data_IF_973173234852
#
_entry.id   IF_973173234852
#
_cell.length_a   1.000
_cell.length_b   1.000
_cell.length_c   1.000
_cell.angle_alpha   90.00
_cell.angle_beta   90.00
_cell.angle_gamma   90.00
#
_symmetry.space_group_name_H-M   'P 1'
#
loop_
_entity.id
_entity.type
_entity.pdbx_description
1 polymer ?
#
# COMPACT_ATOMS: atom_id res chain seq x y z
N UNK A 1 -3.17 15.19 -16.71
CA UNK A 1 -3.20 14.53 -15.49
C UNK A 1 -1.93 14.90 -15.07
N UNK A 2 -1.61 15.62 -13.58
CA UNK A 2 -0.65 15.27 -13.01
C UNK A 2 -0.64 14.47 -12.74
N UNK A 3 0.74 13.43 -12.26
CA UNK A 3 0.87 12.26 -11.46
C UNK A 3 0.61 11.19 -12.29
N UNK A 4 -0.11 10.97 -13.69
CA UNK A 4 -0.67 9.91 -14.41
C UNK A 4 0.19 8.65 -14.33
N UNK A 5 1.66 9.07 -14.32
CA UNK A 5 2.75 8.14 -14.35
C UNK A 5 2.58 7.22 -12.89
N UNK A 6 2.13 7.61 -12.01
CA UNK A 6 1.69 6.76 -10.34
C UNK A 6 1.19 5.44 -10.75
N UNK A 7 -0.11 5.73 -11.64
CA UNK A 7 -1.06 5.06 -11.51
C UNK A 7 -0.59 3.81 -12.87
N UNK A 8 0.83 4.21 -13.38
CA UNK A 8 0.61 3.13 -14.47
C UNK A 8 1.53 1.92 -14.03
N UNK A 9 2.14 1.54 -12.55
CA UNK A 9 2.60 0.13 -12.34
C UNK A 9 2.15 -0.08 -10.53
N UNK A 10 2.19 -1.16 -10.55
CA UNK A 10 2.21 -1.72 -8.84
C UNK A 10 2.37 -2.43 -8.79
N UNK A 11 3.33 -3.04 -7.45
CA UNK A 11 3.64 -3.54 -6.72
C UNK A 11 2.28 -4.72 -6.27
N UNK A 12 2.21 -6.47 -6.74
CA UNK A 12 1.52 -7.56 -6.36
C UNK A 12 1.87 -8.66 -5.65
N UNK A 13 1.43 -8.85 -4.80
CA UNK A 13 1.56 -10.27 -3.78
C UNK A 13 0.56 -11.10 -3.91
N UNK A 14 0.58 -12.70 -4.02
CA UNK A 14 -0.40 -13.17 -4.20
C UNK A 14 -1.27 -13.55 -3.04
N UNK A 15 -0.25 -13.28 -1.91
CA UNK A 15 -1.07 -13.31 -0.21
C UNK A 15 -1.12 -12.09 0.70
N UNK A 16 -0.16 -11.36 0.64
CA UNK A 16 -0.38 -9.97 1.57
C UNK A 16 1.04 -9.05 1.05
N UNK A 17 0.76 -7.83 1.17
CA UNK A 17 2.11 -6.58 0.85
C UNK A 17 2.04 -6.06 2.44
N UNK A 18 3.24 -5.86 2.85
CA UNK A 18 3.27 -5.21 4.51
C UNK A 18 4.46 -4.00 4.09
N UNK A 19 3.91 -2.82 4.74
CA UNK A 19 4.64 -1.85 4.58
C UNK A 19 5.14 -1.56 5.92
N UNK A 20 6.28 -0.58 6.07
CA UNK A 20 6.22 -0.51 7.55
C UNK A 20 7.00 0.97 7.21
N UNK A 21 6.36 1.80 8.21
CA UNK A 21 6.87 3.14 8.42
C UNK A 21 7.78 2.99 9.62
N UNK A 22 9.45 3.25 8.85
CA UNK A 22 10.50 3.01 10.08
C UNK A 22 10.97 4.55 10.28
N UNK A 23 11.25 4.88 11.70
CA UNK A 23 11.95 5.71 11.57
C UNK A 23 10.52 7.44 12.02
N UNK A 24 9.61 6.72 12.07
CA UNK A 24 8.17 7.65 11.97
C UNK A 24 8.33 8.10 13.93
N UNK A 25 8.70 9.61 13.41
CA UNK A 25 8.52 10.29 15.31
C UNK A 25 6.78 9.96 16.07
N UNK A 26 7.18 10.17 17.32
CA UNK A 26 5.51 10.23 18.16
C UNK A 26 5.20 11.42 17.45
N UNK A 27 3.72 11.00 17.00
CA UNK A 27 2.50 12.18 16.11
C UNK A 27 1.63 11.18 15.92
N UNK A 28 0.56 12.28 15.26
CA UNK A 28 -0.53 12.06 14.45
C UNK A 28 -0.21 11.55 13.05
N UNK A 29 -0.49 10.68 12.02
CA UNK A 29 0.08 10.74 10.89
C UNK A 29 -1.13 10.54 9.96
N UNK A 30 -1.56 11.01 8.91
CA UNK A 30 -2.19 11.03 7.82
C UNK A 30 -2.49 9.93 6.59
N UNK A 31 -2.36 8.68 6.67
CA UNK A 31 -2.31 8.17 5.57
C UNK A 31 -3.13 7.86 4.50
N UNK A 32 -2.89 8.48 3.50
CA UNK A 32 -3.42 8.22 1.75
C UNK A 32 -3.19 7.26 1.19
N UNK A 33 -4.00 6.31 0.75
CA UNK A 33 -4.04 5.31 -0.14
C UNK A 33 -4.37 5.59 -1.61
N UNK A 34 -3.86 5.12 -2.43
CA UNK A 34 -3.92 5.87 -3.94
C UNK A 34 -4.33 4.01 -4.49
N UNK A 35 -5.34 3.85 -5.18
CA UNK A 35 -5.51 2.24 -6.12
C UNK A 35 -5.85 2.32 -7.12
N UNK A 36 -5.41 2.05 -8.29
CA UNK A 36 -5.97 1.86 -9.96
C UNK A 36 -5.92 0.15 -10.15
N UNK A 37 -6.73 -0.09 -10.55
CA UNK A 37 -6.75 -1.26 -11.78
C UNK A 37 -6.19 -1.11 -12.85
N UNK A 38 -5.07 -1.65 -12.96
CA UNK A 38 -3.99 -1.64 -14.23
C UNK A 38 -3.65 -2.83 -15.15
N UNK A 39 -4.42 -3.58 -14.90
CA UNK A 39 -4.14 -4.71 -15.50
C UNK A 39 -5.44 -5.43 -16.01
N UNK A 40 -5.83 -4.96 -17.60
CA UNK A 40 -6.96 -5.32 -18.65
C UNK A 40 -6.60 -6.48 -19.47
N UNK A 41 -7.79 -7.38 -18.71
CA UNK A 41 -7.63 -8.50 -20.13
C UNK A 41 -7.93 -8.11 -21.38
N UNK A 42 -7.53 -8.01 -22.54
CA UNK A 42 -8.04 -7.97 -23.71
C UNK A 42 -8.56 -9.12 -24.34
N UNK A 43 -10.10 -8.89 -24.22
CA UNK A 43 -11.22 -9.68 -24.66
C UNK A 43 -12.71 -8.58 -25.75
N UNK A 44 -13.11 -9.63 -26.74
CA UNK A 44 -13.54 -8.52 -27.19
C UNK A 44 -15.23 -7.97 -26.62
N UNK A 45 -15.35 -8.41 -25.24
CA UNK A 45 -16.53 -7.81 -24.56
C UNK A 45 -15.51 -7.47 -23.23
N UNK A 46 -15.46 -6.20 -23.17
CA UNK A 46 -15.45 -5.25 -21.78
C UNK A 46 -16.19 -5.40 -21.05
N UNK A 47 -16.44 -6.69 -20.54
CA UNK A 47 -17.82 -7.09 -19.91
C UNK A 47 -16.94 -7.80 -18.48
N UNK A 48 -16.12 -8.04 -18.61
CA UNK A 48 -15.58 -8.32 -16.90
C UNK A 48 -14.12 -7.76 -16.97
N UNK A 49 -14.05 -6.65 -16.84
CA UNK A 49 -12.74 -6.27 -15.65
C UNK A 49 -12.59 -7.14 -14.55
N UNK A 50 -11.85 -8.00 -14.61
CA UNK A 50 -11.04 -9.00 -13.15
C UNK A 50 -11.48 -8.03 -12.22
N UNK A 51 -12.30 -8.81 -10.91
CA UNK A 51 -12.15 -8.20 -10.00
C UNK A 51 -11.30 -8.94 -9.10
N UNK A 52 -10.29 -7.53 -8.10
CA UNK A 52 -9.72 -7.89 -7.07
C UNK A 52 -10.16 -7.43 -5.79
N UNK A 53 -10.24 -8.22 -4.68
CA UNK A 53 -10.81 -7.98 -3.43
C UNK A 53 -9.85 -8.23 -2.45
N UNK A 54 -10.05 -7.03 -1.62
CA UNK A 54 -8.16 -7.35 -0.45
C UNK A 54 -8.83 -6.47 0.66
N UNK A 55 -8.84 -6.70 1.67
CA UNK A 55 -8.58 -5.99 2.98
C UNK A 55 -6.94 -4.84 2.90
N UNK A 56 -7.65 -3.86 3.86
CA UNK A 56 -6.58 -2.83 4.18
C UNK A 56 -6.51 -3.05 6.02
N UNK A 57 -5.67 -3.33 6.53
CA UNK A 57 -5.39 -3.13 7.96
C UNK A 57 -4.33 -2.26 8.03
N UNK A 58 -4.13 -0.98 9.12
CA UNK A 58 -3.43 0.02 9.74
C UNK A 58 -2.73 -0.63 10.72
N UNK A 59 -1.73 -0.84 11.02
CA UNK A 59 -1.61 -1.11 12.45
C UNK A 59 -0.84 0.72 12.98
N UNK A 60 -1.58 1.13 14.30
CA UNK A 60 -0.72 2.38 15.21
C UNK A 60 -0.72 2.03 16.14
N UNK A 61 -1.31 0.70 16.74
CA UNK A 61 -0.11 0.32 17.96
C UNK A 61 0.96 -0.08 17.81
N UNK A 62 2.07 0.54 17.95
CA UNK A 62 3.41 -0.29 18.48
C UNK A 62 3.28 -0.53 20.30
N UNK A 63 3.38 -1.82 20.49
CA UNK A 63 3.72 -1.95 22.09
C UNK A 63 5.12 -1.34 22.09
N UNK A 64 5.53 -0.22 23.02
CA UNK A 64 6.28 0.29 23.43
C UNK A 64 7.88 -1.42 23.87
N UNK A 65 8.53 -1.11 22.51
CA UNK A 65 9.80 -2.24 22.90
C UNK A 65 10.86 -1.23 23.79
N UNK A 66 11.08 -1.11 25.08
CA UNK A 66 11.94 -0.22 25.46
C UNK A 66 13.17 -1.62 25.40
N UNK A 67 13.88 -1.22 24.52
CA UNK A 67 15.84 -1.63 24.72
C UNK A 67 16.24 -0.95 23.47
N UNK A 68 17.22 -0.21 24.10
CA UNK A 68 18.24 0.84 22.55
C UNK A 68 18.42 -0.13 21.89
N UNK A 69 18.41 0.41 20.51
CA UNK A 69 19.11 0.55 19.26
C UNK A 69 19.25 1.81 19.16
N UNK A 70 19.56 2.87 19.34
CA UNK A 70 19.84 4.15 18.80
C UNK A 70 20.00 4.32 17.44
N UNK A 71 19.44 5.27 16.69
CA UNK A 71 19.63 5.51 15.16
C UNK A 71 18.98 4.53 13.94
N UNK A 72 17.89 5.03 13.98
CA UNK A 72 16.98 4.82 12.59
C UNK A 72 18.84 5.55 11.22
N UNK A 73 19.50 4.33 11.14
CA UNK A 73 19.91 4.82 9.70
C UNK A 73 19.84 5.26 8.69
#
# INVERSE_FOLDING_TARGET
MPNAELYKTARLSPLSLKYYGLCLQPGNYTVKLHFAEIVFTPGPTYGSLGRRVFDVSIQVIWIVWTNNLDECI
#
